data_IF_395481219096
#
_entry.id   IF_395481219096
#
_cell.length_a   1.000
_cell.length_b   1.000
_cell.length_c   1.000
_cell.angle_alpha   90.00
_cell.angle_beta   90.00
_cell.angle_gamma   90.00
#
_symmetry.space_group_name_H-M   'P 1'
#
loop_
_entity.id
_entity.type
_entity.pdbx_description
1 polymer ?
#
# COMPACT_ATOMS: atom_id res chain seq x y z
N UNK A 1 -6.30 -17.72 -1.52
CA UNK A 1 -5.25 -16.48 -2.06
C UNK A 1 -3.88 -17.57 -2.64
N UNK A 2 -3.50 -16.91 -3.98
CA UNK A 2 -2.43 -17.40 -4.32
C UNK A 2 -1.36 -16.76 -4.26
N UNK A 3 -0.96 -15.29 -3.44
CA UNK A 3 -0.12 -14.52 -2.91
C UNK A 3 0.30 -14.49 -1.45
N UNK A 4 1.27 -14.45 -1.31
CA UNK A 4 1.59 -13.79 0.26
C UNK A 4 0.84 -12.23 0.79
N UNK A 5 1.03 -12.33 1.82
CA UNK A 5 0.86 -10.95 2.35
C UNK A 5 1.98 -10.55 3.65
N UNK A 6 2.26 -9.42 3.27
CA UNK A 6 3.55 -8.52 4.33
C UNK A 6 3.01 -7.80 4.91
N UNK A 7 3.09 -7.15 5.78
CA UNK A 7 2.37 -6.01 6.54
C UNK A 7 3.66 -5.28 7.21
N UNK A 8 4.53 -4.04 6.50
CA UNK A 8 5.47 -3.35 7.23
C UNK A 8 4.72 -2.57 8.42
N UNK A 9 5.39 -3.13 9.34
CA UNK A 9 4.58 -2.19 10.87
C UNK A 9 6.02 -1.65 12.32
N UNK A 10 5.57 -0.56 12.71
CA UNK A 10 6.93 0.05 13.33
C UNK A 10 5.87 0.58 14.46
N UNK A 11 6.10 0.18 15.57
CA UNK A 11 5.69 0.93 17.05
C UNK A 11 3.90 0.48 17.24
N UNK A 12 3.56 -1.07 16.65
CA UNK A 12 1.83 -0.92 16.55
C UNK A 12 2.07 -2.52 17.43
N UNK A 13 2.64 -2.90 17.80
CA UNK A 13 2.70 -4.33 18.34
C UNK A 13 1.63 -4.46 19.10
N UNK A 14 1.03 -4.01 20.19
CA UNK A 14 -0.43 -3.40 21.06
C UNK A 14 -1.91 -4.26 19.96
N UNK A 15 -1.39 -2.93 19.23
CA UNK A 15 -2.73 -2.82 18.23
C UNK A 15 -2.43 -2.71 16.53
N UNK A 16 -2.22 -3.31 16.13
CA UNK A 16 -2.12 -3.90 14.29
C UNK A 16 -3.34 -4.54 14.30
N UNK A 17 -3.75 -3.44 13.71
CA UNK A 17 -5.37 -3.57 12.95
C UNK A 17 -5.30 -4.58 12.28
N UNK A 18 -4.48 -4.60 10.78
CA UNK A 18 -4.58 -5.26 9.86
C UNK A 18 -4.52 -6.82 10.26
N UNK A 19 -3.22 -6.81 11.14
CA UNK A 19 -2.91 -8.31 11.47
C UNK A 19 -3.88 -8.87 12.52
N UNK A 20 -4.62 -8.36 13.61
CA UNK A 20 -5.93 -8.38 14.28
C UNK A 20 -7.53 -8.77 13.17
N UNK A 21 -7.38 -8.14 12.12
CA UNK A 21 -7.98 -8.20 10.77
C UNK A 21 -7.85 -9.91 10.34
N UNK A 22 -6.58 -9.88 10.05
CA UNK A 22 -6.39 -11.50 9.17
C UNK A 22 -6.15 -12.54 9.64
N UNK A 23 -5.95 -12.56 11.27
CA UNK A 23 -6.26 -13.19 12.15
C UNK A 23 -7.58 -13.95 12.67
N UNK A 24 -8.49 -13.03 12.60
CA UNK A 24 -10.14 -13.23 12.76
C UNK A 24 -10.55 -13.77 11.61
N UNK A 25 -10.04 -13.76 10.52
CA UNK A 25 -10.58 -14.55 9.09
C UNK A 25 -9.55 -15.63 9.31
N UNK A 26 -9.06 -16.37 10.29
CA UNK A 26 -7.77 -17.14 9.17
C UNK A 26 -6.67 -17.13 8.27
N UNK A 27 -6.36 -16.30 7.88
CA UNK A 27 -5.46 -16.05 6.80
C UNK A 27 -3.71 -15.63 7.26
N UNK A 28 -3.40 -16.05 6.43
CA UNK A 28 -1.96 -16.57 6.95
C UNK A 28 -1.12 -14.78 6.41
N UNK A 29 -0.39 -14.19 6.78
CA UNK A 29 0.48 -13.06 6.52
C UNK A 29 2.04 -13.08 7.48
N UNK A 30 2.89 -12.50 7.07
CA UNK A 30 4.34 -12.01 7.60
C UNK A 30 4.19 -10.64 8.05
N UNK A 31 4.20 -10.19 9.33
CA UNK A 31 4.77 -8.62 9.95
C UNK A 31 6.22 -8.48 9.59
N UNK A 32 6.51 -7.66 8.93
CA UNK A 32 8.05 -6.93 8.60
C UNK A 32 8.19 -6.16 9.66
N UNK A 33 9.36 -6.43 10.79
CA UNK A 33 9.65 -5.62 12.07
C UNK A 33 10.80 -5.09 12.10
N UNK A 34 11.58 -3.94 12.68
CA UNK A 34 12.83 -3.44 13.19
C UNK A 34 13.42 -4.97 14.37
N UNK A 35 14.38 -5.43 14.28
CA UNK A 35 14.90 -5.71 15.48
C UNK A 35 14.66 -5.99 17.12
N UNK A 36 14.60 -4.74 16.96
CA UNK A 36 14.39 -3.70 18.69
C UNK A 36 12.81 -4.33 18.86
N UNK A 37 12.27 -5.07 18.05
CA UNK A 37 10.60 -4.89 18.32
C UNK A 37 10.06 -6.08 18.29
N UNK A 38 11.34 -7.08 17.77
CA UNK A 38 11.02 -8.52 17.04
C UNK A 38 10.23 -9.40 18.22
N UNK A 39 10.51 -9.10 19.35
CA UNK A 39 10.62 -10.17 20.37
C UNK A 39 9.11 -9.95 20.71
N UNK A 40 8.47 -9.00 20.63
CA UNK A 40 6.92 -8.38 20.85
C UNK A 40 5.92 -8.63 20.35
N UNK A 41 6.30 -8.58 18.62
CA UNK A 41 5.02 -9.21 18.13
C UNK A 41 5.86 -11.10 17.73
N UNK A 42 6.72 -11.28 18.16
CA UNK A 42 6.82 -12.76 18.02
C UNK A 42 6.12 -13.54 19.23
N UNK A 43 5.95 -12.50 20.80
CA UNK A 43 5.52 -13.14 21.83
C UNK A 43 3.59 -13.00 21.29
N UNK A 44 3.81 -11.87 20.56
CA UNK A 44 1.81 -11.62 20.48
C UNK A 44 1.33 -12.40 19.47
N UNK A 45 2.31 -12.54 18.10
CA UNK A 45 1.62 -13.09 16.80
C UNK A 45 2.22 -14.48 16.51
N UNK A 46 3.08 -14.93 17.07
CA UNK A 46 3.95 -16.19 17.25
C UNK A 46 5.46 -15.86 15.83
N UNK A 47 6.43 -16.26 16.50
CA UNK A 47 7.25 -16.03 15.67
C UNK A 47 7.35 -16.29 14.14
N UNK A 48 6.82 -17.57 13.39
CA UNK A 48 6.64 -17.98 12.63
C UNK A 48 5.62 -16.61 11.67
N UNK A 49 5.03 -15.96 11.90
CA UNK A 49 4.37 -15.14 11.43
C UNK A 49 5.80 -13.42 11.33
N UNK A 50 6.41 -13.50 11.69
CA UNK A 50 7.12 -12.17 12.19
C UNK A 50 8.44 -12.57 11.41
N UNK A 51 8.45 -11.74 10.21
CA UNK A 51 10.10 -11.25 9.65
C UNK A 51 10.75 -10.27 10.43
N UNK A 52 12.00 -9.98 10.71
CA UNK A 52 12.79 -9.55 10.78
C UNK A 52 13.58 -8.82 9.90
N UNK A 53 13.82 -7.48 10.13
CA UNK A 53 14.46 -6.36 8.80
C UNK A 53 16.24 -6.70 8.91
N UNK A 54 16.99 -7.05 8.13
CA UNK A 54 18.37 -7.26 8.60
C UNK A 54 19.23 -6.30 9.27
N UNK A 55 18.80 -5.18 8.99
CA UNK A 55 19.37 -4.01 9.84
C UNK A 55 17.90 -2.96 10.69
N UNK A 56 18.58 -1.95 11.47
CA UNK A 56 17.59 -0.99 12.12
C UNK A 56 16.97 0.18 11.17
N UNK A 57 16.09 0.18 11.19
CA UNK A 57 15.47 1.04 9.69
C UNK A 57 15.34 2.41 9.94
N UNK A 58 16.73 2.80 9.72
CA UNK A 58 16.72 4.59 9.32
C UNK A 58 16.40 5.08 8.13
N UNK A 59 15.74 4.27 7.22
CA UNK A 59 15.39 4.19 5.54
C UNK A 59 14.18 4.53 5.64
N UNK A 60 13.09 4.41 6.82
CA UNK A 60 11.63 4.17 7.17
C UNK A 60 10.92 2.94 6.14
N UNK A 61 9.36 3.52 5.80
CA UNK A 61 8.76 2.29 5.34
C UNK A 61 9.49 1.80 3.67
N UNK A 62 9.89 2.74 2.89
CA UNK A 62 10.67 2.01 1.76
C UNK A 62 11.77 1.08 1.65
N UNK A 63 12.77 1.19 3.11
CA UNK A 63 13.39 0.09 3.06
C UNK A 63 12.92 -1.06 3.40
N UNK A 64 11.85 -1.21 4.63
CA UNK A 64 10.67 -2.42 5.12
C UNK A 64 10.15 -3.00 3.39
N UNK A 65 9.76 -2.36 2.64
CA UNK A 65 9.23 -2.25 1.11
C UNK A 65 10.23 -2.87 0.36
N UNK A 66 11.27 -2.34 0.20
CA UNK A 66 12.17 -3.04 -0.55
C UNK A 66 12.85 -4.48 -0.18
N UNK A 67 12.56 -4.80 1.19
CA UNK A 67 13.39 -5.70 1.60
C UNK A 67 11.84 -6.79 1.35
N UNK A 68 10.73 -6.12 1.46
CA UNK A 68 9.78 -7.37 1.28
C UNK A 68 9.79 -7.77 0.14
N UNK A 69 9.97 -6.72 -0.88
CA UNK A 69 9.72 -7.11 -2.77
C UNK A 69 11.08 -8.25 -2.61
N UNK A 70 12.73 -8.10 -2.32
CA UNK A 70 13.33 -9.08 -2.13
C UNK A 70 13.15 -10.26 -1.68
N UNK A 71 12.46 -10.35 -0.73
CA UNK A 71 11.85 -11.83 0.22
C UNK A 71 11.06 -12.28 -0.48
N UNK A 72 10.25 -11.73 -1.04
CA UNK A 72 8.93 -12.32 -1.92
C UNK A 72 9.61 -13.11 -3.42
N UNK A 73 10.21 -12.35 -3.71
CA UNK A 73 11.11 -12.88 -5.11
C UNK A 73 12.38 -13.59 -4.79
N UNK A 74 12.39 -13.70 -4.00
CA UNK A 74 13.95 -14.79 -3.63
C UNK A 74 13.05 -16.33 -3.35
N UNK A 75 11.91 -15.99 -2.77
CA UNK A 75 11.14 -17.00 -2.83
C UNK A 75 10.35 -17.50 -3.42
N UNK A 76 10.56 -17.02 -5.23
CA UNK A 76 9.82 -17.71 -6.12
C UNK A 76 8.50 -17.05 -6.33
N UNK A 77 8.09 -15.91 -5.61
CA UNK A 77 7.15 -15.60 -5.79
C UNK A 77 6.50 -14.53 -7.02
N UNK A 78 5.55 -14.47 -7.98
CA UNK A 78 5.58 -13.86 -9.27
C UNK A 78 5.04 -12.75 -8.39
N UNK A 79 4.09 -12.15 -7.46
CA UNK A 79 3.80 -11.10 -6.80
C UNK A 79 3.63 -11.49 -5.50
N UNK A 80 3.54 -10.25 -4.77
CA UNK A 80 2.83 -10.05 -3.20
C UNK A 80 1.92 -9.03 -2.80
N UNK A 81 1.55 -9.42 -1.55
CA UNK A 81 0.31 -8.25 -1.21
C UNK A 81 1.33 -7.41 -0.05
N UNK A 82 1.66 -6.08 -0.20
CA UNK A 82 1.84 -5.36 0.91
C UNK A 82 0.68 -4.76 1.66
N UNK A 83 0.23 -4.62 2.67
CA UNK A 83 -0.81 -3.95 3.28
C UNK A 83 -0.13 -3.28 4.55
N UNK A 84 -0.94 -2.12 4.21
CA UNK A 84 -0.50 -1.41 5.45
C UNK A 84 -1.28 -1.85 7.29
N UNK A 85 -0.48 -1.37 8.13
CA UNK A 85 -0.58 -2.28 9.57
C UNK A 85 -1.90 -1.66 10.19
N UNK A 86 -2.77 -0.65 9.48
CA UNK A 86 -4.00 0.06 9.98
C UNK A 86 -5.45 -0.18 9.39
N UNK A 87 -5.24 -0.96 8.35
CA UNK A 87 -6.53 -1.49 7.62
C UNK A 87 -7.72 -2.16 8.97
N UNK A 88 -8.72 -1.47 8.90
CA UNK A 88 -9.95 -2.19 10.09
C UNK A 88 -10.63 -3.20 9.28
N UNK A 89 -10.97 -2.87 7.76
CA UNK A 89 -12.13 -4.05 6.97
C UNK A 89 -11.39 -3.88 5.85
N UNK A 90 -11.52 -5.01 4.93
CA UNK A 90 -11.76 -5.37 3.46
C UNK A 90 -12.84 -5.64 2.93
N UNK A 91 -13.24 -5.10 2.01
CA UNK A 91 -14.57 -5.81 1.52
C UNK A 91 -15.02 -5.64 0.09
N UNK A 92 -15.83 -6.33 -0.65
CA UNK A 92 -16.56 -6.00 -1.59
C UNK A 92 -18.26 -5.05 -1.51
N UNK A 93 -17.95 -4.20 -2.58
CA UNK A 93 -19.01 -3.29 -3.01
C UNK A 93 -19.92 -3.16 -3.89
N UNK A 94 -21.47 -3.07 -3.80
CA UNK A 94 -22.22 -2.78 -4.98
C UNK A 94 -22.79 -1.42 -4.56
N UNK A 95 -22.82 -0.50 -5.62
CA UNK A 95 -23.76 0.33 -5.18
C UNK A 95 -24.08 0.99 -3.75
N UNK A 96 -22.67 0.93 -3.51
CA UNK A 96 -22.00 1.53 -1.62
C UNK A 96 -22.73 0.46 -0.90
N UNK A 97 -23.11 -0.41 -1.06
CA UNK A 97 -23.05 -1.64 0.01
C UNK A 97 -22.06 -2.67 -0.06
N UNK A 98 -22.09 -2.96 1.54
CA UNK A 98 -21.20 -4.51 1.36
C UNK A 98 -21.75 -5.09 0.84
N UNK A 99 -21.37 -6.45 0.11
CA UNK A 99 -22.08 -7.50 -0.73
C UNK A 99 -21.14 -9.07 -0.32
N UNK A 100 -19.83 -8.50 0.28
CA UNK A 100 -18.45 -9.52 0.62
C UNK A 100 -17.68 -8.94 1.54
N UNK A 101 -17.00 -9.55 2.64
CA UNK A 101 -16.56 -8.92 3.40
C UNK A 101 -15.45 -10.40 4.19
N UNK A 102 -15.46 -11.76 3.42
CA UNK A 102 -14.56 -12.28 3.21
C UNK A 102 -13.10 -11.73 2.83
N UNK A 103 -12.25 -11.68 3.55
CA UNK A 103 -10.71 -10.92 3.28
C UNK A 103 -10.39 -12.04 1.79
N UNK A 104 -10.23 -13.14 1.98
CA UNK A 104 -9.96 -14.29 1.15
C UNK A 104 -10.06 -14.55 -0.09
N UNK A 105 -11.58 -14.05 -0.05
CA UNK A 105 -12.62 -13.87 -1.83
C UNK A 105 -12.13 -12.44 -2.05
N UNK A 106 -12.06 -12.07 -1.41
CA UNK A 106 -12.18 -10.35 -2.30
C UNK A 106 -10.55 -10.14 -2.65
N UNK A 107 -9.13 -10.72 -1.96
CA UNK A 107 -8.43 -10.70 -2.61
C UNK A 107 -7.86 -11.94 -3.83
N UNK A 108 -8.21 -12.84 -3.27
CA UNK A 108 -8.80 -13.81 -4.41
C UNK A 108 -8.99 -13.42 -5.72
N UNK A 109 -10.12 -12.63 -5.75
CA UNK A 109 -10.58 -12.02 -6.55
C UNK A 109 -9.91 -10.89 -7.78
N UNK A 110 -9.41 -10.13 -6.42
CA UNK A 110 -8.07 -9.41 -7.16
C UNK A 110 -7.25 -9.83 -7.88
N UNK A 111 -6.85 -10.90 -7.11
CA UNK A 111 -6.07 -11.88 -7.94
C UNK A 111 -6.05 -12.35 -8.89
N UNK A 112 -7.13 -13.36 -9.30
CA UNK A 112 -7.58 -13.88 -10.59
C UNK A 112 -7.81 -12.73 -11.79
N UNK A 113 -8.29 -11.54 -11.14
CA UNK A 113 -8.34 -10.46 -12.59
C UNK A 113 -6.99 -9.83 -13.04
N UNK A 114 -6.04 -9.48 -11.70
CA UNK A 114 -4.27 -9.31 -11.68
C UNK A 114 -4.02 -10.24 -13.28
N UNK A 115 -4.30 -11.32 -12.81
CA UNK A 115 -3.48 -12.72 -13.49
C UNK A 115 -4.11 -12.66 -14.97
N UNK A 116 -5.06 -11.78 -15.25
CA UNK A 116 -5.36 -12.05 -17.23
C UNK A 116 -4.62 -11.29 -17.93
N UNK A 117 -4.11 -10.51 -17.23
CA UNK A 117 -2.96 -9.25 -17.97
C UNK A 117 -2.31 -9.66 -17.65
N UNK A 118 -0.71 -8.98 -18.69
CA UNK A 118 0.19 -9.69 -19.02
C UNK A 118 1.15 -7.87 -18.08
N UNK A 119 0.17 -6.94 -17.99
CA UNK A 119 1.30 -5.30 -18.15
C UNK A 119 0.90 -4.86 -16.88
N UNK A 120 0.10 -5.19 -15.67
CA UNK A 120 -0.47 -4.79 -14.37
C UNK A 120 0.83 -5.03 -13.32
N UNK A 121 1.31 -3.88 -13.39
CA UNK A 121 3.08 -4.02 -12.38
C UNK A 121 2.15 -3.41 -11.14
N UNK A 122 1.07 -3.14 -10.56
CA UNK A 122 1.04 -2.92 -9.35
C UNK A 122 -0.89 -2.40 -8.98
N UNK A 123 -1.11 -3.09 -8.61
CA UNK A 123 -2.78 -3.13 -8.40
C UNK A 123 -3.66 -2.45 -6.44
N UNK A 124 -4.45 -2.21 -6.65
CA UNK A 124 -4.49 -1.50 -4.84
C UNK A 124 -6.05 -1.87 -5.03
N UNK A 125 -6.67 -2.04 -3.63
CA UNK A 125 -7.96 -1.63 -3.48
C UNK A 125 -8.17 -0.05 -3.56
N UNK A 126 -9.55 0.43 -3.25
CA UNK A 126 -10.07 1.89 -3.23
C UNK A 126 -10.20 1.86 -1.71
N UNK A 127 -10.02 3.31 -0.92
CA UNK A 127 -10.37 3.69 0.26
C UNK A 127 -12.15 3.86 -0.06
N UNK A 128 -12.72 3.55 1.32
CA UNK A 128 -14.36 3.75 1.56
C UNK A 128 -14.70 4.99 0.90
N UNK A 129 -13.71 6.05 1.75
CA UNK A 129 -13.46 7.66 1.24
C UNK A 129 -14.42 7.65 -0.13
N UNK A 130 -13.55 7.58 -0.55
CA UNK A 130 -13.37 7.52 -2.47
C UNK A 130 -14.26 6.65 -3.45
N UNK A 131 -15.00 5.53 -2.81
CA UNK A 131 -15.52 4.58 -3.74
C UNK A 131 -17.01 5.24 -3.60
N UNK A 132 -17.67 6.16 -3.05
CA UNK A 132 -18.85 6.90 -2.84
C UNK A 132 -19.37 7.17 -4.37
N UNK A 133 -18.49 7.74 -5.02
CA UNK A 133 -19.10 8.20 -6.30
C UNK A 133 -18.42 7.38 -7.48
N UNK A 134 -17.61 6.36 -7.62
CA UNK A 134 -17.25 6.02 -8.75
C UNK A 134 -18.21 4.62 -9.41
N UNK A 135 -18.15 5.01 -10.39
CA UNK A 135 -19.37 4.43 -11.33
C UNK A 135 -18.46 3.12 -12.00
N UNK A 136 -16.94 3.16 -12.33
CA UNK A 136 -16.50 1.89 -12.70
C UNK A 136 -16.03 1.14 -11.94
N UNK A 137 -16.03 -0.65 -12.35
CA UNK A 137 -15.51 -1.37 -11.22
C UNK A 137 -14.14 -0.93 -10.90
N UNK A 138 -13.13 -0.38 -11.45
CA UNK A 138 -11.65 -0.18 -11.51
C UNK A 138 -11.58 0.92 -12.63
N UNK A 139 -10.19 1.64 -12.16
CA UNK A 139 -9.63 2.29 -12.87
C UNK A 139 -8.22 1.75 -13.54
N UNK A 140 -8.01 1.97 -14.28
CA UNK A 140 -5.89 1.85 -14.63
C UNK A 140 -5.32 3.47 -14.44
N UNK A 141 -4.22 2.95 -14.36
CA UNK A 141 -3.11 4.63 -14.40
C UNK A 141 -3.34 5.00 -13.49
N UNK A 142 -3.99 4.89 -12.37
CA UNK A 142 -4.29 5.79 -10.98
C UNK A 142 -3.39 5.62 -9.71
N UNK A 143 -3.03 6.47 -8.97
CA UNK A 143 -2.23 6.07 -8.06
C UNK A 143 -2.73 4.82 -7.06
N UNK A 144 -2.14 4.03 -6.86
CA UNK A 144 -2.51 2.59 -5.79
C UNK A 144 -1.50 2.86 -4.79
N UNK A 145 -2.24 2.69 -3.15
CA UNK A 145 -1.75 2.78 -2.22
C UNK A 145 -2.19 1.80 -1.24
N UNK A 146 -1.87 1.75 -0.07
CA UNK A 146 -2.22 1.60 1.32
C UNK A 146 -2.21 0.12 1.19
N UNK A 147 -2.99 -0.66 0.70
CA UNK A 147 -3.15 -2.13 0.09
C UNK A 147 -2.61 -2.84 -1.47
N UNK A 148 -1.92 -3.20 -1.66
CA UNK A 148 -1.02 -2.89 -2.79
C UNK A 148 -0.46 -4.79 -3.35
N UNK A 149 -1.02 -5.13 -4.63
CA UNK A 149 -0.83 -6.46 -4.55
C UNK A 149 0.35 -5.47 -6.48
N UNK A 150 1.68 -6.33 -6.08
CA UNK A 150 2.70 -5.79 -6.47
C UNK A 150 3.28 -7.08 -7.40
N UNK A 151 3.91 -6.75 -8.67
CA UNK A 151 4.52 -7.34 -9.54
C UNK A 151 5.86 -7.84 -9.16
N UNK A 152 6.51 -8.62 -8.62
CA UNK A 152 7.99 -9.09 -8.67
C UNK A 152 8.64 -9.07 -10.01
N UNK A 153 8.78 -9.07 -10.60
CA UNK A 153 9.94 -9.37 -12.09
C UNK A 153 9.69 -7.52 -12.22
N UNK A 154 9.09 -6.54 -11.74
CA UNK A 154 9.90 -5.15 -12.56
C UNK A 154 11.01 -4.84 -11.25
N UNK A 155 12.11 -4.12 -12.06
CA UNK A 155 13.25 -3.68 -11.55
C UNK A 155 13.23 -2.60 -11.18
N UNK A 156 12.20 -1.79 -10.23
CA UNK A 156 12.27 -0.87 -9.57
C UNK A 156 12.36 -0.75 -7.91
N UNK A 157 12.49 0.13 -7.39
CA UNK A 157 12.86 0.24 -5.65
C UNK A 157 11.86 1.31 -5.14
N UNK A 158 11.48 1.22 -4.02
CA UNK A 158 10.71 2.12 -3.12
C UNK A 158 11.42 2.92 -2.71
N UNK A 159 11.75 4.47 -2.89
CA UNK A 159 12.67 5.54 -1.91
C UNK A 159 11.66 6.14 -1.39
N UNK A 160 12.42 6.16 -0.21
CA UNK A 160 12.31 7.09 0.75
C UNK A 160 12.48 8.18 1.22
N UNK A 161 12.91 9.38 0.16
CA UNK A 161 13.11 10.27 0.12
C UNK A 161 12.27 11.60 -0.46
N UNK A 162 11.21 10.52 -0.82
CA UNK A 162 10.13 10.98 -1.34
C UNK A 162 8.36 10.50 -1.09
N UNK A 163 7.74 10.99 -1.63
CA UNK A 163 6.15 10.35 -1.22
C UNK A 163 5.89 8.69 -1.89
N UNK A 164 6.87 7.95 -1.21
CA UNK A 164 7.04 6.58 -1.48
C UNK A 164 5.90 5.88 -2.69
N UNK A 165 4.61 5.91 -2.40
CA UNK A 165 3.78 5.73 -2.95
C UNK A 165 3.95 6.37 -4.44
N UNK A 166 3.75 7.68 -4.21
CA UNK A 166 3.36 8.44 -5.55
C UNK A 166 4.71 8.12 -6.37
N UNK A 167 5.79 8.31 -5.89
CA UNK A 167 6.97 7.41 -6.83
C UNK A 167 6.99 6.14 -7.44
N UNK A 168 6.70 4.99 -6.59
CA UNK A 168 6.81 4.17 -6.91
C UNK A 168 5.46 3.47 -8.32
N UNK A 169 4.01 4.03 -7.65
CA UNK A 169 3.49 4.20 -9.45
C UNK A 169 3.76 5.19 -10.38
N UNK A 170 4.41 6.18 -10.15
CA UNK A 170 4.98 6.43 -11.36
C UNK A 170 6.27 5.57 -11.95
N UNK A 171 7.51 5.67 -11.51
CA UNK A 171 7.94 4.52 -11.68
C UNK A 171 7.17 3.31 -12.68
N UNK A 172 6.48 2.16 -11.82
CA UNK A 172 5.66 1.45 -12.64
C UNK A 172 4.89 1.89 -14.10
N UNK A 173 4.53 2.92 -14.11
CA UNK A 173 3.56 3.58 -15.19
C UNK A 173 5.38 4.36 -16.80
N UNK A 174 6.05 4.57 -15.83
CA UNK A 174 7.57 4.71 -16.41
C UNK A 174 7.48 3.81 -17.14
N UNK A 175 7.77 2.59 -16.66
CA UNK A 175 8.24 1.12 -17.48
C UNK A 175 7.63 0.58 -18.50
N UNK A 176 6.60 0.72 -18.47
CA UNK A 176 5.10 0.38 -19.87
C UNK A 176 4.28 -0.20 -19.10
N UNK A 177 4.23 -0.43 -17.64
CA UNK A 177 3.21 -1.48 -16.94
C UNK A 177 1.98 -0.40 -16.67
N UNK A 178 0.97 -0.80 -16.09
CA UNK A 178 -0.64 -0.15 -15.86
C UNK A 178 -0.56 -0.19 -14.33
N UNK A 179 -1.12 0.63 -13.54
CA UNK A 179 -1.09 0.93 -12.20
C UNK A 179 -2.95 0.30 -12.37
N UNK A 180 -3.33 -0.15 -11.48
CA UNK A 180 -4.74 -0.53 -11.29
C UNK A 180 -5.01 -0.50 -9.88
N UNK A 181 -6.02 0.13 -9.95
CA UNK A 181 -7.43 0.74 -8.91
C UNK A 181 -8.74 0.35 -8.67
N UNK A 182 -8.82 -0.94 -8.22
CA UNK A 182 -10.38 -1.26 -7.69
C UNK A 182 -11.51 -0.88 -7.06
N UNK A 183 -12.50 -0.24 -7.44
CA UNK A 183 -13.46 0.16 -6.76
C UNK A 183 -14.36 -0.68 -6.14
N UNK A 184 -14.67 -1.69 -6.71
CA UNK A 184 -15.70 -2.62 -6.23
C UNK A 184 -15.33 -3.35 -4.98
N UNK A 185 -13.79 -3.47 -4.84
CA UNK A 185 -13.25 -3.96 -3.59
C UNK A 185 -12.62 -2.51 -3.09
N UNK A 186 -12.83 -2.49 -1.85
CA UNK A 186 -12.92 -1.32 -0.96
C UNK A 186 -12.24 -1.58 0.60
N UNK A 187 -11.54 -1.29 1.14
CA UNK A 187 -11.09 -0.82 2.50
C UNK A 187 -11.30 0.24 3.48
N UNK A 188 -11.58 0.28 4.44
CA UNK A 188 -11.78 0.97 5.80
C UNK A 188 -10.27 0.91 6.75
N UNK A 189 -10.21 2.34 6.63
CA UNK A 189 -8.72 1.97 7.71
C UNK A 189 -8.59 3.42 8.86
N UNK A 190 -8.07 3.54 9.53
CA UNK A 190 -8.07 4.60 10.75
C UNK A 190 -8.18 6.25 10.28
N UNK A 191 -7.34 6.36 9.43
CA UNK A 191 -6.73 7.71 9.01
C UNK A 191 -5.09 8.01 9.34
N UNK A 192 -4.86 8.89 8.31
CA UNK A 192 -3.66 8.99 8.57
C UNK A 192 -3.53 10.00 9.78
N UNK A 193 -2.35 9.84 10.91
CA UNK A 193 -1.93 10.03 12.26
C UNK A 193 -2.88 9.97 13.47
N UNK A 194 -4.30 9.04 12.92
CA UNK A 194 -4.93 8.82 14.44
C UNK A 194 -4.20 7.50 14.98
N UNK A 195 -3.59 7.19 14.72
CA UNK A 195 -2.45 5.87 15.39
C UNK A 195 -0.99 6.54 15.62
N UNK A 196 -0.73 6.13 16.98
CA UNK A 196 0.60 6.19 17.34
C UNK A 196 1.78 5.26 16.55
N UNK A 197 2.96 5.43 16.38
CA UNK A 197 3.68 4.80 15.90
C UNK A 197 3.88 5.12 14.04
N UNK A 198 4.56 4.52 13.13
CA UNK A 198 4.88 4.68 11.87
C UNK A 198 5.31 5.99 11.74
N UNK A 199 4.35 6.56 10.29
CA UNK A 199 4.94 7.94 9.97
C UNK A 199 4.06 8.92 10.94
N UNK A 200 3.35 8.72 12.06
CA UNK A 200 2.64 9.37 12.32
C UNK A 200 3.08 10.29 12.58
N UNK A 201 4.27 10.25 13.73
CA UNK A 201 4.94 11.41 13.98
C UNK A 201 5.50 12.24 12.96
N UNK A 202 6.31 11.62 11.99
CA UNK A 202 6.75 12.68 11.26
C UNK A 202 5.51 13.46 9.71
N UNK A 203 4.61 12.66 10.16
CA UNK A 203 2.96 13.86 9.83
C UNK A 203 3.09 14.62 10.60
N UNK A 204 3.09 14.52 12.00
CA UNK A 204 2.59 15.71 12.94
C UNK A 204 4.08 16.87 13.05
N UNK A 205 5.04 16.20 12.88
CA UNK A 205 6.40 17.09 12.95
C UNK A 205 6.19 18.27 11.93
N UNK A 206 6.15 17.47 10.71
CA UNK A 206 7.04 17.89 8.95
C UNK A 206 6.01 18.42 8.55
N UNK A 207 4.24 17.49 8.70
CA UNK A 207 3.25 17.62 7.54
C UNK A 207 4.07 17.30 6.17
N UNK A 208 5.17 16.32 5.80
CA UNK A 208 5.34 15.27 5.58
C UNK A 208 6.19 16.49 4.01
N UNK A 209 6.23 17.53 4.48
CA UNK A 209 6.63 18.63 3.66
C UNK A 209 7.61 18.66 2.94
N UNK A 210 8.79 18.10 2.88
CA UNK A 210 10.11 18.00 2.50
C UNK A 210 9.67 16.68 1.20
N UNK A 211 9.09 15.90 1.65
CA UNK A 211 9.13 14.56 0.39
C UNK A 211 8.19 14.70 -0.31
N UNK A 212 6.81 15.79 -0.05
CA UNK A 212 6.08 16.45 -0.78
C UNK A 212 7.01 17.46 -1.92
N UNK A 213 7.90 17.98 -1.93
CA UNK A 213 8.41 19.15 -2.46
C UNK A 213 9.18 17.81 -3.54
N UNK A 214 10.16 17.08 -2.81
CA UNK A 214 11.20 16.02 -3.20
C UNK A 214 10.19 15.72 -4.45
N UNK A 215 9.36 15.14 -4.26
CA UNK A 215 7.92 14.35 -5.60
C UNK A 215 8.09 15.01 -6.38
N UNK A 216 7.24 16.28 -5.69
CA UNK A 216 7.36 17.37 -7.15
C UNK A 216 8.49 17.60 -8.19
N UNK A 217 9.40 17.86 -7.82
CA UNK A 217 10.71 18.59 -8.39
C UNK A 217 10.72 17.28 -9.30
N UNK A 218 10.90 15.95 -8.85
CA UNK A 218 11.56 14.46 -9.47
C UNK A 218 10.88 14.08 -10.65
N UNK A 219 9.27 14.26 -10.62
CA UNK A 219 8.06 14.28 -11.24
C UNK A 219 7.15 15.18 -12.07
N UNK A 220 7.86 16.91 -11.88
CA UNK A 220 7.35 17.44 -12.26
C UNK A 220 5.78 17.89 -12.30
N UNK A 221 5.59 17.64 -10.97
CA UNK A 221 3.99 17.54 -10.14
C UNK A 221 3.88 18.63 -10.52
N UNK A 222 2.15 18.85 -10.50
CA UNK A 222 1.57 20.35 -9.93
C UNK A 222 1.85 21.38 -8.88
N UNK A 223 1.13 22.33 -8.39
CA UNK A 223 1.44 23.32 -7.33
C UNK A 223 1.23 21.99 -5.80
N UNK A 224 2.47 22.66 -4.92
CA UNK A 224 2.45 21.81 -3.46
C UNK A 224 1.00 23.15 -3.01
N UNK A 225 0.31 22.33 -2.31
CA UNK A 225 -0.64 23.93 -0.88
C UNK A 225 -0.39 23.19 -0.15
N UNK A 226 -0.71 23.67 0.90
CA UNK A 226 -0.87 23.60 2.29
C UNK A 226 -2.06 23.34 2.79
N UNK A 227 -2.79 22.31 3.47
CA UNK A 227 -3.80 22.38 3.82
C UNK A 227 -3.72 22.19 5.37
N UNK A 228 -4.62 22.36 6.21
CA UNK A 228 -4.51 22.69 7.69
C UNK A 228 -5.94 21.44 8.17
N UNK A 229 -5.40 20.50 9.10
CA UNK A 229 -6.43 19.07 9.27
C UNK A 229 -6.11 18.90 10.67
N UNK A 230 -6.98 19.46 11.96
CA UNK A 230 -6.94 18.95 13.22
C UNK A 230 -5.64 19.65 13.57
N UNK A 231 -5.73 21.10 13.36
CA UNK A 231 -4.71 21.61 13.68
C UNK A 231 -3.02 21.47 13.32
N UNK A 232 -3.22 20.23 12.31
CA UNK A 232 -1.92 19.83 11.43
C UNK A 232 -1.60 20.65 10.41
N UNK A 233 -0.48 20.91 10.36
CA UNK A 233 0.04 21.45 8.61
C UNK A 233 0.04 20.32 7.88
N UNK A 234 -0.85 20.21 6.96
CA UNK A 234 -0.22 19.24 5.76
C UNK A 234 -0.41 19.41 4.08
N UNK A 235 1.26 18.67 3.72
CA UNK A 235 1.42 19.14 2.30
C UNK A 235 0.73 18.46 1.63
N UNK A 236 0.18 18.97 0.44
CA UNK A 236 -0.39 18.33 -1.06
C UNK A 236 0.18 18.35 -2.00
N UNK A 237 0.43 17.60 -3.34
CA UNK A 237 0.82 18.22 -4.43
C UNK A 237 0.10 17.10 -5.51
N UNK A 238 -0.50 18.49 -6.47
CA UNK A 238 -1.28 17.59 -7.35
C UNK A 238 -0.80 16.95 -8.26
N UNK A 239 -1.20 15.32 -8.18
CA UNK A 239 -0.26 14.21 -8.95
C UNK A 239 -1.30 14.03 -10.43
N UNK A 240 -2.60 13.97 -10.25
CA UNK A 240 -3.66 13.35 -11.08
C UNK A 240 -3.44 14.03 -12.49
N UNK A 241 -2.79 14.96 -12.51
CA UNK A 241 -2.34 15.58 -14.08
C UNK A 241 -1.05 14.62 -14.63
N UNK A 242 -0.13 14.39 -13.84
CA UNK A 242 0.94 13.35 -14.57
C UNK A 242 0.16 12.05 -14.68
N UNK A 243 -0.76 11.33 -13.92
CA UNK A 243 -1.33 10.24 -13.70
C UNK A 243 -1.89 10.01 -15.44
N UNK A 244 -2.63 11.23 -15.44
CA UNK A 244 -3.44 11.56 -16.86
C UNK A 244 -2.54 11.19 -18.40
N UNK A 245 -1.16 11.54 -18.22
CA UNK A 245 -0.08 11.65 -19.18
C UNK A 245 0.03 10.11 -19.90
N UNK A 246 -0.29 9.21 -18.87
CA UNK A 246 0.01 8.00 -19.12
C UNK A 246 -1.10 6.97 -20.00
N UNK A 247 -0.91 6.72 -21.24
CA UNK A 247 -2.31 5.89 -21.89
C UNK A 247 -1.89 4.47 -22.07
N UNK A 248 -1.35 3.83 -21.22
CA UNK A 248 -1.34 2.03 -21.11
C UNK A 248 -2.35 1.44 -21.19
N UNK A 249 -2.68 1.04 -21.68
CA UNK A 249 -3.99 -0.10 -21.61
C UNK A 249 -3.78 -1.24 -20.82
N UNK A 250 -4.78 -2.35 -20.74
CA UNK A 250 -4.66 -3.77 -20.44
C UNK A 250 -4.42 -4.62 -21.22
N UNK A 251 -3.22 -5.17 -20.97
CA UNK A 251 -3.13 -6.35 -22.33
C UNK A 251 -3.28 -7.57 -21.73
N UNK A 252 -3.90 -8.41 -22.41
CA UNK A 252 -4.75 -9.98 -21.96
C UNK A 252 -3.14 -10.80 -22.16
N UNK A 253 -2.99 -11.72 -21.58
CA UNK A 253 -1.83 -12.77 -21.67
C UNK A 253 -2.56 -13.64 -22.75
#
# INVERSE_FOLDING_TARGET
MKYKIYIPTLGRWERSLTADLLLSQNIDFKLVVEDKEYTKYADKFGSDRVLKLPSSNYGGVAFARNFIKEHSKNHGELRHWQIDDDIKKIYQQSGGKVINDSVDEVLTNCENFVDVFSNVGLASLSSNVFVKWQKNPFEINKCAYTIKLIDNSLDINWNGDVVEDIDYNLQVLDSGYCTLRFNSFCFAWSGAGEQNGGWSDVYRATGYKEHIIATQKKWGLGKVTKKVKNGIDLYVVDYNKKFREYKQTLKKL
#
